data_IF_903572557587
#
_entry.id   IF_903572557587
#
_cell.length_a   1.000
_cell.length_b   1.000
_cell.length_c   1.000
_cell.angle_alpha   90.00
_cell.angle_beta   90.00
_cell.angle_gamma   90.00
#
_symmetry.space_group_name_H-M   'P 1'
#
loop_
_entity.id
_entity.type
_entity.pdbx_description
1 polymer ?
#
# COMPACT_ATOMS: atom_id res chain seq x y z
N UNK A 1 -16.70 -10.63 -0.69
CA UNK A 1 -15.60 -10.74 -1.80
C UNK A 1 -14.97 -9.41 -1.83
N UNK A 2 -15.59 -8.20 -1.76
CA UNK A 2 -14.61 -7.08 -1.37
C UNK A 2 -14.38 -6.29 -0.46
N UNK A 3 -13.41 -5.62 0.13
CA UNK A 3 -13.58 -4.94 1.04
C UNK A 3 -13.44 -3.47 0.44
N UNK A 4 -14.37 -3.02 0.58
CA UNK A 4 -14.16 -1.20 -0.05
C UNK A 4 -13.79 -0.28 0.87
N UNK A 5 -12.66 0.47 0.04
CA UNK A 5 -11.61 0.86 1.43
C UNK A 5 -12.18 2.40 0.66
N UNK A 6 -12.89 2.97 -0.37
CA UNK A 6 -13.55 4.24 -0.09
C UNK A 6 -14.47 5.24 0.59
N UNK A 7 -14.21 5.97 0.95
CA UNK A 7 -14.77 6.27 2.68
C UNK A 7 -14.07 5.28 3.82
N UNK A 8 -13.66 4.28 3.71
CA UNK A 8 -13.40 3.19 4.47
C UNK A 8 -13.04 3.98 6.10
N UNK A 9 -13.69 4.22 6.90
CA UNK A 9 -13.56 4.55 8.45
C UNK A 9 -13.47 3.33 9.18
N UNK A 10 -12.90 2.03 8.81
CA UNK A 10 -13.25 1.02 9.13
C UNK A 10 -12.45 0.69 10.40
N UNK A 11 -12.08 0.51 11.65
CA UNK A 11 -11.29 0.27 12.55
C UNK A 11 -10.99 -1.05 12.42
N UNK A 12 -10.10 -1.45 12.84
CA UNK A 12 -8.59 -2.25 12.18
C UNK A 12 -9.72 -3.71 12.85
N UNK A 13 -10.31 -4.00 13.41
CA UNK A 13 -11.07 -5.29 14.28
C UNK A 13 -12.14 -5.88 12.74
N UNK A 14 -12.64 -4.60 12.33
CA UNK A 14 -13.61 -4.51 11.57
C UNK A 14 -13.08 -5.07 10.44
N UNK A 15 -12.00 -4.47 9.77
CA UNK A 15 -11.36 -4.52 8.44
C UNK A 15 -11.04 -6.50 8.63
N UNK A 16 -10.21 -6.76 9.99
CA UNK A 16 -9.60 -8.35 9.91
C UNK A 16 -11.22 -8.99 10.03
N UNK A 17 -12.02 -8.62 10.76
CA UNK A 17 -13.31 -9.26 10.40
C UNK A 17 -13.85 -9.71 9.02
N UNK A 18 -13.78 -8.68 8.26
CA UNK A 18 -13.92 -8.50 6.82
C UNK A 18 -13.16 -9.85 5.85
N UNK A 19 -12.04 -9.40 6.65
CA UNK A 19 -11.38 -10.65 5.77
C UNK A 19 -11.17 -11.94 6.27
N UNK A 20 -11.68 -12.30 7.33
CA UNK A 20 -11.79 -13.77 8.04
C UNK A 20 -13.50 -13.98 7.00
N UNK A 21 -13.96 -13.50 6.72
CA UNK A 21 -15.24 -13.76 6.37
C UNK A 21 -14.97 -13.25 4.57
N UNK A 22 -13.91 -13.66 3.82
CA UNK A 22 -13.53 -14.03 2.72
C UNK A 22 -13.35 -12.36 1.97
N UNK A 23 -13.38 -11.33 2.36
CA UNK A 23 -13.05 -10.12 2.07
C UNK A 23 -11.59 -10.19 1.46
N UNK A 24 -11.52 -10.11 -0.09
CA UNK A 24 -9.67 -10.42 -0.51
C UNK A 24 -9.49 -9.01 -1.15
N UNK A 25 -10.17 -7.90 -1.11
CA UNK A 25 -9.84 -6.88 -2.28
C UNK A 25 -9.82 -5.43 -0.77
N UNK A 26 -8.61 -4.72 -1.04
CA UNK A 26 -8.81 -3.59 -0.42
C UNK A 26 -8.80 -2.02 -1.96
N UNK A 27 -10.15 -1.57 -2.44
CA UNK A 27 -9.93 -0.68 -3.10
C UNK A 27 -9.50 0.56 -3.08
N UNK A 28 -9.04 0.93 -3.82
CA UNK A 28 -8.26 2.40 -3.86
C UNK A 28 -7.60 3.12 -2.28
N UNK A 29 -6.64 2.18 -1.47
CA UNK A 29 -6.01 2.63 -0.50
C UNK A 29 -5.44 3.96 -0.65
N UNK A 30 -5.32 4.70 0.53
CA UNK A 30 -5.34 6.05 0.58
C UNK A 30 -6.48 6.62 0.21
N UNK A 31 -7.09 6.72 -0.66
CA UNK A 31 -8.13 7.65 -1.51
C UNK A 31 -9.36 7.93 0.05
N UNK A 32 -9.62 9.44 0.04
CA UNK A 32 -10.77 9.72 0.66
C UNK A 32 -10.67 9.14 2.20
N UNK A 33 -9.19 8.47 2.73
CA UNK A 33 -9.02 7.70 4.01
C UNK A 33 -8.36 8.43 4.99
N UNK A 34 -9.43 8.52 6.33
CA UNK A 34 -8.85 8.91 7.30
C UNK A 34 -7.09 9.01 7.51
N UNK A 35 -6.03 10.00 8.28
CA UNK A 35 -4.83 9.89 8.48
C UNK A 35 -4.50 8.68 9.44
N UNK A 36 -3.59 8.06 9.06
CA UNK A 36 -3.05 6.79 9.87
C UNK A 36 -2.59 7.20 11.01
N UNK A 37 -3.37 6.35 12.42
CA UNK A 37 -3.34 6.38 13.70
C UNK A 37 -2.19 5.50 14.18
N UNK A 38 -1.08 6.06 15.18
CA UNK A 38 -0.38 4.53 15.42
C UNK A 38 -1.01 3.37 15.98
N UNK A 39 -2.01 3.86 17.02
CA UNK A 39 -2.96 2.75 17.88
C UNK A 39 -3.79 2.27 16.72
N UNK A 40 -4.02 2.63 15.86
CA UNK A 40 -5.63 2.31 15.13
C UNK A 40 -5.36 2.27 13.60
N UNK A 41 -4.46 1.72 12.89
CA UNK A 41 -3.95 1.61 11.62
C UNK A 41 -4.45 1.62 10.92
N UNK A 42 -6.00 0.84 10.78
CA UNK A 42 -7.45 0.92 10.43
C UNK A 42 -6.98 -0.14 9.54
N UNK A 43 -7.11 0.28 7.92
CA UNK A 43 -7.24 -1.41 7.05
C UNK A 43 -5.98 -1.44 6.65
N UNK A 44 -5.37 -0.11 6.53
CA UNK A 44 -4.00 -0.15 6.50
C UNK A 44 -3.04 -1.15 7.35
N UNK A 45 -3.31 -1.32 8.31
CA UNK A 45 -2.76 -2.91 9.39
C UNK A 45 -2.83 -4.33 9.08
N UNK A 46 -3.62 -4.36 7.76
CA UNK A 46 -4.31 -5.38 7.24
C UNK A 46 -2.82 -5.79 6.41
N UNK A 47 -2.30 -5.03 5.87
CA UNK A 47 -0.94 -5.09 5.07
C UNK A 47 0.26 -5.59 5.80
N UNK A 48 0.44 -5.31 7.23
CA UNK A 48 0.93 -5.67 8.29
C UNK A 48 0.98 -6.98 8.32
N UNK A 49 -0.22 -7.62 8.31
CA UNK A 49 -0.40 -8.98 9.19
C UNK A 49 0.45 -10.40 8.92
N UNK A 50 1.19 -10.73 9.87
CA UNK A 50 1.81 -12.32 9.21
C UNK A 50 0.88 -13.28 9.38
N UNK A 51 1.15 -13.99 8.01
CA UNK A 51 0.81 -15.16 7.66
C UNK A 51 1.40 -15.93 8.99
N UNK A 52 0.75 -16.60 10.19
CA UNK A 52 1.66 -16.92 11.61
C UNK A 52 1.52 -18.33 10.53
N UNK A 53 3.42 -18.40 10.51
CA UNK A 53 3.96 -19.57 9.86
C UNK A 53 3.73 -20.73 10.52
N UNK A 54 3.47 -21.68 9.46
CA UNK A 54 2.78 -23.08 9.61
C UNK A 54 3.89 -23.50 10.94
N UNK A 55 3.87 -23.91 12.11
CA UNK A 55 4.18 -24.55 13.35
C UNK A 55 5.19 -25.17 12.91
N UNK A 56 6.71 -24.92 13.60
CA UNK A 56 7.33 -25.95 13.45
C UNK A 56 6.98 -26.27 14.95
N UNK A 57 7.11 -27.02 15.77
CA UNK A 57 6.58 -27.52 17.43
C UNK A 57 7.96 -27.36 17.42
N UNK A 58 8.41 -25.93 18.67
CA UNK A 58 9.76 -26.18 19.64
C UNK A 58 8.80 -26.40 20.81
N UNK A 59 9.27 -27.70 20.87
CA UNK A 59 9.24 -28.50 22.51
C UNK A 59 9.87 -27.67 23.42
N UNK A 60 9.06 -26.75 24.21
CA UNK A 60 9.01 -26.46 25.15
C UNK A 60 9.20 -27.40 26.61
N UNK A 61 9.61 -27.97 27.19
CA UNK A 61 9.93 -29.02 28.46
C UNK A 61 9.94 -28.09 29.78
N UNK A 62 8.76 -28.14 30.04
CA UNK A 62 8.98 -27.73 31.16
C UNK A 62 9.72 -28.11 32.40
N UNK A 63 10.31 -27.85 33.18
CA UNK A 63 11.03 -27.97 34.03
C UNK A 63 10.78 -26.85 35.30
N UNK A 64 9.82 -27.91 36.36
CA UNK A 64 9.55 -27.06 37.67
C UNK A 64 11.24 -27.02 38.80
N UNK A 65 10.83 -25.28 38.95
CA UNK A 65 12.02 -25.38 40.06
C UNK A 65 11.08 -25.07 41.28
N UNK A 66 11.80 -25.97 42.53
CA UNK A 66 11.61 -25.78 44.42
C UNK A 66 12.53 -25.46 44.25
N UNK A 67 12.97 -24.74 45.69
CA UNK A 67 13.68 -23.69 46.22
C UNK A 67 14.29 -24.79 47.65
N UNK A 68 15.97 -24.80 47.53
CA UNK A 68 16.59 -25.53 48.02
C UNK A 68 18.30 -25.08 48.14
N UNK A 69 18.78 -24.82 49.71
CA UNK A 69 19.96 -24.41 49.96
C UNK A 69 21.10 -25.36 49.83
N UNK A 70 22.43 -24.50 50.39
CA UNK A 70 23.90 -24.69 49.90
C UNK A 70 25.12 -25.81 50.31
N UNK A 71 25.70 -25.75 49.16
CA UNK A 71 26.98 -26.15 49.74
C UNK A 71 28.38 -26.47 48.34
N UNK A 72 29.10 -26.39 48.83
CA UNK A 72 30.35 -26.26 48.24
C UNK A 72 31.36 -27.28 47.34
N UNK A 73 31.66 -26.93 46.41
CA UNK A 73 33.34 -26.69 46.06
C UNK A 73 33.68 -26.77 44.60
N UNK A 74 34.77 -25.78 44.17
CA UNK A 74 35.66 -26.43 43.00
C UNK A 74 36.18 -27.22 42.65
N UNK A 75 36.83 -27.41 41.44
CA UNK A 75 36.48 -26.68 40.31
C UNK A 75 37.18 -27.69 39.04
N UNK A 76 36.57 -27.46 37.53
CA UNK A 76 37.67 -28.01 36.76
C UNK A 76 37.02 -27.31 35.05
N UNK A 77 37.65 -26.81 34.28
CA UNK A 77 37.83 -26.98 33.03
C UNK A 77 36.87 -26.48 32.00
N UNK A 78 36.67 -25.26 31.24
CA UNK A 78 36.70 -24.56 30.08
C UNK A 78 36.13 -25.54 29.00
N UNK A 79 35.11 -24.69 28.33
CA UNK A 79 35.19 -24.13 27.21
C UNK A 79 34.31 -23.05 26.12
N UNK A 80 34.88 -22.20 25.99
CA UNK A 80 34.62 -20.80 25.40
C UNK A 80 33.01 -21.03 24.79
N UNK A 81 32.21 -20.09 24.89
CA UNK A 81 31.61 -19.65 23.90
C UNK A 81 31.66 -17.81 23.86
N UNK A 82 31.31 -17.37 23.38
CA UNK A 82 31.99 -15.62 22.93
C UNK A 82 30.54 -14.91 23.49
N UNK A 83 29.99 -14.32 24.49
CA UNK A 83 29.16 -13.61 24.24
C UNK A 83 29.30 -11.88 23.95
N UNK A 84 29.39 -11.51 23.51
CA UNK A 84 28.97 -10.42 23.41
C UNK A 84 27.91 -8.83 22.89
N UNK A 85 27.24 -8.90 24.28
CA UNK A 85 26.54 -7.85 24.85
C UNK A 85 27.00 -6.96 25.37
N UNK A 86 27.00 -5.53 24.75
CA UNK A 86 27.34 -4.64 25.39
C UNK A 86 28.07 -3.40 24.75
N UNK A 87 27.48 -2.21 24.14
CA UNK A 87 27.39 -1.04 24.66
C UNK A 87 26.37 0.39 24.37
N UNK A 88 25.03 -0.20 25.30
CA UNK A 88 24.39 1.74 25.23
C UNK A 88 25.52 2.36 25.73
N UNK A 89 25.64 3.11 24.97
CA UNK A 89 26.25 4.56 25.60
C UNK A 89 25.72 6.17 25.14
N UNK A 90 25.13 6.17 25.97
CA UNK A 90 24.49 7.70 25.85
C UNK A 90 25.02 9.06 25.11
N UNK A 91 23.90 9.83 24.15
CA UNK A 91 24.71 10.86 24.21
C UNK A 91 23.67 11.76 24.26
N UNK A 92 24.23 12.96 24.99
CA UNK A 92 23.41 13.97 25.47
C UNK A 92 23.39 14.99 24.12
N UNK A 93 21.77 15.52 24.36
CA UNK A 93 21.57 16.69 23.07
C UNK A 93 22.09 18.52 24.03
N UNK A 94 23.27 19.12 23.43
CA UNK A 94 23.81 19.70 23.87
C UNK A 94 23.79 20.18 22.17
N UNK A 95 22.67 21.82 22.27
CA UNK A 95 22.91 22.61 20.73
C UNK A 95 24.55 23.81 20.62
N UNK A 96 24.68 23.73 19.14
CA UNK A 96 25.29 25.20 19.35
C UNK A 96 24.90 26.10 18.26
N UNK A 97 25.07 27.44 18.67
CA UNK A 97 24.57 28.36 17.56
C UNK A 97 26.30 28.15 16.65
N UNK A 98 25.65 29.07 15.63
CA UNK A 98 26.33 30.24 15.01
C UNK A 98 26.73 29.48 13.25
N UNK A 99 26.28 30.84 12.58
CA UNK A 99 25.87 30.96 10.99
C UNK A 99 27.39 30.97 10.35
N UNK A 100 27.49 30.21 9.06
CA UNK A 100 27.62 31.01 7.92
C UNK A 100 27.78 29.74 6.61
N UNK A 101 28.21 30.22 4.94
CA UNK A 101 27.06 29.49 4.14
C UNK A 101 27.99 28.83 2.75
N UNK A 102 27.23 28.20 2.00
CA UNK A 102 27.44 27.76 0.25
C UNK A 102 27.03 26.30 1.00
N UNK A 103 27.36 25.50 -0.60
CA UNK A 103 26.55 25.95 -1.79
C UNK A 103 24.94 25.25 -2.70
N UNK A 104 24.08 25.76 -3.60
CA UNK A 104 23.53 24.95 -4.14
C UNK A 104 23.50 23.57 -4.87
N UNK A 105 22.41 22.85 -4.14
CA UNK A 105 22.02 21.31 -4.45
C UNK A 105 20.82 20.92 -4.35
N UNK A 106 20.17 20.99 -5.25
CA UNK A 106 19.03 19.96 -5.53
C UNK A 106 17.42 20.22 -5.15
N UNK A 107 16.68 20.97 -6.01
CA UNK A 107 15.15 21.17 -5.78
C UNK A 107 14.66 20.21 -5.51
N UNK A 108 14.61 19.27 -4.74
CA UNK A 108 14.22 17.77 -4.61
C UNK A 108 13.17 17.70 -3.52
N UNK A 109 12.87 18.67 -3.12
CA UNK A 109 11.90 19.18 -1.83
C UNK A 109 11.05 20.25 -2.08
N UNK A 110 10.77 20.35 -3.37
CA UNK A 110 9.34 20.99 -3.99
C UNK A 110 8.06 20.47 -3.57
N UNK A 111 7.47 21.37 -2.31
CA UNK A 111 6.82 20.39 -1.61
C UNK A 111 5.30 20.22 -2.25
N UNK A 112 5.37 18.91 -2.18
CA UNK A 112 4.24 18.12 -2.96
C UNK A 112 2.86 18.44 -1.79
N UNK A 113 2.46 19.22 -1.47
CA UNK A 113 1.37 19.05 -1.02
C UNK A 113 0.13 18.67 -1.07
N UNK A 114 -0.57 17.69 -0.72
CA UNK A 114 -1.71 16.35 -1.17
C UNK A 114 -2.47 17.65 -0.49
N UNK A 115 -3.86 17.78 -1.33
CA UNK A 115 -4.77 18.70 -1.19
C UNK A 115 -5.60 18.43 0.29
N UNK A 116 -6.29 19.11 0.79
CA UNK A 116 -6.61 19.11 2.08
C UNK A 116 -8.22 17.86 1.72
N UNK A 117 -8.09 16.93 2.33
CA UNK A 117 -8.76 15.76 2.34
C UNK A 117 -10.70 16.72 2.23
N UNK A 118 -11.54 15.58 2.34
CA UNK A 118 -13.14 16.14 2.45
C UNK A 118 -12.91 16.20 4.46
N UNK A 119 -13.12 17.51 5.01
CA UNK A 119 -14.01 17.73 5.90
C UNK A 119 -14.86 16.71 6.64
N UNK A 120 -15.06 15.19 6.80
CA UNK A 120 -16.42 14.83 7.80
C UNK A 120 -16.09 15.44 9.30
N UNK A 121 -16.88 16.15 9.06
CA UNK A 121 -17.49 16.61 10.16
C UNK A 121 -17.98 15.78 11.01
N UNK A 122 -17.09 15.08 11.92
CA UNK A 122 -17.69 13.82 12.88
C UNK A 122 -16.34 14.20 14.53
N UNK A 123 -17.68 14.50 15.43
CA UNK A 123 -17.57 13.64 17.13
C UNK A 123 -17.37 12.19 16.32
N UNK A 124 -16.50 12.16 17.35
CA UNK A 124 -16.36 10.22 17.15
C UNK A 124 -17.95 9.64 17.92
N UNK A 125 -18.32 9.00 16.75
CA UNK A 125 -19.90 7.84 16.97
C UNK A 125 -18.89 6.70 17.77
N UNK A 126 -18.95 6.81 19.21
CA UNK A 126 -18.73 5.68 19.58
C UNK A 126 -19.82 4.71 19.59
N UNK A 127 -19.29 3.71 18.47
CA UNK A 127 -20.47 2.70 18.51
C UNK A 127 -20.29 1.50 19.27
N UNK A 128 -21.08 1.28 19.86
CA UNK A 128 -21.03 -0.21 20.35
C UNK A 128 -19.88 -0.50 20.76
N UNK A 129 -19.41 -1.10 21.77
CA UNK A 129 -18.33 -1.78 22.00
C UNK A 129 -18.78 -2.99 21.69
N UNK A 130 -17.97 -3.37 20.48
CA UNK A 130 -18.17 -4.75 19.78
C UNK A 130 -17.11 -5.93 20.04
N UNK A 131 -18.14 -6.22 20.78
CA UNK A 131 -17.01 -7.30 21.75
C UNK A 131 -17.45 -8.52 20.60
N UNK A 132 -15.72 -8.50 20.04
CA UNK A 132 -14.77 -9.27 19.15
C UNK A 132 -15.14 -10.36 19.29
N UNK A 133 -15.76 -11.34 19.18
CA UNK A 133 -16.39 -13.06 19.26
C UNK A 133 -14.44 -13.60 19.36
N UNK A 134 -14.65 -14.41 20.42
CA UNK A 134 -12.89 -14.96 21.00
C UNK A 134 -12.21 -15.94 19.76
N UNK A 135 -13.22 -16.21 18.81
CA UNK A 135 -12.85 -16.77 17.77
C UNK A 135 -12.05 -16.23 16.70
N UNK A 136 -12.47 -15.12 16.71
CA UNK A 136 -11.84 -13.94 15.81
C UNK A 136 -10.05 -14.04 15.87
N UNK A 137 -9.93 -14.06 17.19
CA UNK A 137 -8.23 -14.03 17.76
C UNK A 137 -7.93 -15.22 17.24
N UNK A 138 -8.13 -15.96 17.67
CA UNK A 138 -7.71 -17.50 16.61
C UNK A 138 -7.24 -17.10 15.39
N UNK A 139 -8.10 -16.20 14.72
CA UNK A 139 -7.79 -16.58 13.39
C UNK A 139 -6.89 -15.13 12.67
N UNK A 140 -6.51 -14.04 13.48
CA UNK A 140 -5.19 -13.22 13.42
C UNK A 140 -3.88 -14.02 12.72
N UNK A 141 -3.95 -14.89 13.38
CA UNK A 141 -2.36 -15.81 13.03
C UNK A 141 -2.69 -16.23 12.02
N UNK A 142 -4.25 -16.56 10.94
CA UNK A 142 -4.01 -17.39 9.78
C UNK A 142 -4.75 -16.52 8.79
N UNK A 143 -4.68 -15.18 8.97
CA UNK A 143 -4.97 -14.15 8.44
C UNK A 143 -4.58 -14.14 6.79
N UNK A 144 -4.67 -14.23 5.76
CA UNK A 144 -4.42 -14.07 4.56
C UNK A 144 -4.43 -12.77 4.07
N UNK A 145 -3.82 -11.89 3.78
CA UNK A 145 -3.79 -10.63 3.54
C UNK A 145 -4.43 -9.75 2.27
N UNK A 146 -5.20 -9.25 1.81
CA UNK A 146 -6.11 -8.62 0.98
C UNK A 146 -5.40 -8.41 -0.15
N UNK A 147 -5.28 -8.11 -1.39
CA UNK A 147 -4.78 -7.58 -1.90
C UNK A 147 -5.06 -6.04 -2.13
N UNK A 148 -5.00 -5.21 -2.41
CA UNK A 148 -5.03 -3.43 -2.51
C UNK A 148 -4.52 -2.66 -3.55
N UNK A 149 -5.82 -1.93 -4.27
CA UNK A 149 -5.58 -0.85 -5.37
C UNK A 149 -5.05 0.46 -4.81
N UNK A 150 -4.06 0.61 -5.35
CA UNK A 150 -3.61 2.23 -5.74
C UNK A 150 -3.39 3.16 -6.61
N UNK A 151 -4.13 4.38 -6.46
CA UNK A 151 -3.87 5.49 -7.19
C UNK A 151 -2.87 6.44 -7.37
N UNK A 152 -1.79 5.72 -8.29
CA UNK A 152 -0.37 6.38 -8.58
C UNK A 152 0.15 7.15 -9.23
N UNK A 153 -0.55 8.26 -9.07
CA UNK A 153 -0.41 9.58 -9.71
C UNK A 153 0.02 11.07 -9.03
N UNK A 154 0.88 10.37 -7.59
CA UNK A 154 1.13 11.64 -7.16
C UNK A 154 -0.01 12.33 -5.99
N UNK A 155 -1.32 12.48 -6.11
CA UNK A 155 -2.23 13.68 -6.03
C UNK A 155 -2.66 12.81 -4.65
N UNK A 156 -3.24 11.51 -5.34
CA UNK A 156 -4.22 10.66 -4.58
C UNK A 156 -3.09 10.12 -3.14
N UNK A 157 -2.08 9.62 -3.67
CA UNK A 157 -1.35 9.27 -2.92
C UNK A 157 0.07 9.67 -3.06
N UNK A 158 0.81 10.28 -1.74
CA UNK A 158 2.01 10.72 -1.68
C UNK A 158 2.97 9.34 -1.93
N UNK A 159 4.05 9.70 -2.50
CA UNK A 159 5.33 9.04 -2.88
C UNK A 159 5.40 8.17 -1.18
N UNK A 160 5.52 8.40 -0.20
CA UNK A 160 6.03 7.52 0.95
C UNK A 160 5.02 6.88 1.23
N UNK A 161 3.60 6.74 0.83
CA UNK A 161 2.89 6.41 1.47
C UNK A 161 2.49 5.09 0.42
N UNK A 162 2.99 5.23 -1.33
CA UNK A 162 3.04 4.14 -2.05
C UNK A 162 4.19 3.12 -1.42
N UNK A 163 5.21 3.83 -1.21
CA UNK A 163 6.44 3.11 -0.63
C UNK A 163 6.08 1.93 0.62
N UNK A 164 5.28 2.84 1.44
CA UNK A 164 4.99 2.35 2.77
C UNK A 164 4.60 0.71 2.70
N UNK A 165 3.03 1.16 1.66
CA UNK A 165 2.07 -0.02 1.41
C UNK A 165 2.83 -1.18 0.35
N UNK A 166 3.72 -0.69 -0.53
CA UNK A 166 4.30 -1.69 -1.04
C UNK A 166 5.12 -2.41 -0.47
N UNK A 167 5.92 -1.67 0.46
CA UNK A 167 6.81 -2.55 1.01
C UNK A 167 6.03 -3.18 2.10
N UNK A 168 5.48 -3.32 2.85
CA UNK A 168 3.99 -4.15 3.69
C UNK A 168 3.82 -5.09 2.76
N UNK A 169 3.82 -5.28 1.65
CA UNK A 169 2.64 -6.19 1.04
C UNK A 169 2.92 -6.37 -0.47
N UNK A 170 3.89 -6.19 -0.61
CA UNK A 170 4.65 -6.40 -2.21
C UNK A 170 3.58 -7.11 -3.19
N UNK A 171 2.96 -8.29 -2.68
CA UNK A 171 2.24 -9.60 -3.41
C UNK A 171 0.60 -9.31 -4.12
N UNK A 172 0.43 -8.49 -2.65
CA UNK A 172 -1.26 -7.36 -2.60
C UNK A 172 -1.23 -6.62 -3.57
N UNK A 173 -0.41 -5.36 -3.60
CA UNK A 173 -0.61 -4.61 -4.40
C UNK A 173 -0.93 -4.63 -6.32
N UNK A 174 -1.94 -3.86 -6.12
CA UNK A 174 -2.70 -3.41 -7.47
C UNK A 174 -2.57 -2.45 -7.97
N UNK A 175 -2.26 -2.15 -9.62
CA UNK A 175 -2.19 -0.56 -10.09
C UNK A 175 -3.92 -0.21 -10.45
N UNK A 176 -4.35 0.61 -10.27
CA UNK A 176 -5.62 1.21 -10.64
C UNK A 176 -5.83 2.47 -10.55
N UNK A 177 -6.06 3.27 -11.83
CA UNK A 177 -6.41 4.89 -12.24
C UNK A 177 -7.60 4.92 -11.48
N UNK A 178 -8.63 5.00 -11.18
CA UNK A 178 -9.51 5.38 -11.13
C UNK A 178 -10.38 6.44 -11.90
N UNK A 179 -9.67 6.23 -13.26
CA UNK A 179 -9.73 7.29 -14.27
C UNK A 179 -11.10 7.19 -14.76
N UNK A 180 -11.28 8.69 -14.94
CA UNK A 180 -12.87 9.64 -15.31
C UNK A 180 -12.74 9.78 -17.08
N UNK A 181 -13.63 9.80 -17.39
CA UNK A 181 -14.18 10.30 -18.81
C UNK A 181 -13.25 11.63 -19.22
N UNK A 182 -12.51 12.89 -18.14
CA UNK A 182 -12.28 13.40 -18.36
C UNK A 182 -10.52 13.35 -18.13
N UNK A 183 -10.06 12.05 -18.74
CA UNK A 183 -8.63 11.86 -18.90
C UNK A 183 -8.47 12.38 -20.52
N UNK A 184 -9.77 12.42 -21.08
CA UNK A 184 -9.58 13.25 -22.80
C UNK A 184 -8.39 13.95 -22.62
N UNK A 185 -7.30 13.64 -23.58
CA UNK A 185 -6.52 14.85 -23.44
C UNK A 185 -6.96 15.85 -24.50
N UNK A 186 -7.88 15.98 -25.27
CA UNK A 186 -8.15 17.38 -25.81
C UNK A 186 -9.57 17.92 -24.80
N UNK A 187 -9.61 17.11 -23.86
CA UNK A 187 -10.56 18.04 -22.99
C UNK A 187 -10.11 19.54 -21.96
N UNK A 188 -10.61 20.87 -22.46
CA UNK A 188 -9.71 21.78 -21.38
C UNK A 188 -10.19 21.55 -20.14
N UNK A 189 -8.85 22.10 -19.32
CA UNK A 189 -9.47 22.76 -18.03
C UNK A 189 -11.08 23.30 -17.78
N UNK A 190 -12.06 23.20 -16.58
CA UNK A 190 -12.93 24.06 -16.45
C UNK A 190 -13.79 23.17 -15.36
N UNK A 191 -15.33 23.70 -15.54
CA UNK A 191 -16.81 22.48 -15.19
C UNK A 191 -17.15 21.51 -16.07
N UNK A 192 -17.01 20.33 -15.69
CA UNK A 192 -18.08 19.02 -16.57
C UNK A 192 -19.03 18.60 -15.65
N UNK A 193 -20.03 18.16 -16.71
CA UNK A 193 -20.75 17.73 -16.08
C UNK A 193 -20.68 16.19 -15.49
N UNK A 194 -20.93 15.68 -14.52
CA UNK A 194 -21.00 14.67 -13.52
C UNK A 194 -22.09 13.92 -13.19
N UNK A 195 -22.11 12.57 -12.22
CA UNK A 195 -23.20 12.05 -12.15
C UNK A 195 -24.20 12.93 -11.29
N UNK A 196 -25.46 12.51 -11.30
CA UNK A 196 -26.51 12.36 -10.03
C UNK A 196 -26.48 14.44 -9.98
N UNK A 197 -26.34 15.28 -11.02
CA UNK A 197 -26.32 16.95 -11.19
C UNK A 197 -25.11 17.35 -10.86
N UNK A 198 -24.53 16.48 -10.09
CA UNK A 198 -23.04 17.40 -9.84
C UNK A 198 -21.76 17.77 -10.70
N UNK A 199 -21.14 18.57 -10.40
CA UNK A 199 -19.74 18.70 -11.03
C UNK A 199 -18.76 18.83 -11.50
N UNK A 200 -17.90 18.32 -11.93
CA UNK A 200 -16.77 18.23 -11.46
C UNK A 200 -15.22 19.51 -12.25
N UNK A 201 -14.41 20.05 -11.22
CA UNK A 201 -13.90 20.77 -11.88
C UNK A 201 -12.49 20.58 -12.02
N UNK A 202 -12.09 20.23 -13.48
CA UNK A 202 -10.60 19.78 -13.90
C UNK A 202 -9.87 21.10 -13.57
N UNK A 203 -8.66 20.69 -13.12
CA UNK A 203 -7.25 21.95 -13.45
C UNK A 203 -6.21 20.69 -13.36
N UNK A 204 -5.60 20.78 -14.90
CA UNK A 204 -4.91 19.59 -15.40
C UNK A 204 -5.28 18.48 -14.41
N UNK A 205 -4.15 17.63 -14.11
CA UNK A 205 -4.59 16.68 -13.74
C UNK A 205 -5.06 16.01 -12.45
N UNK A 206 -6.06 17.32 -12.30
CA UNK A 206 -6.93 17.30 -10.71
C UNK A 206 -8.32 17.21 -11.06
N UNK A 207 -8.79 16.71 -10.30
CA UNK A 207 -10.64 16.23 -10.68
C UNK A 207 -11.18 16.78 -9.05
N UNK A 208 -12.00 18.02 -8.67
CA UNK A 208 -12.69 18.67 -7.60
C UNK A 208 -13.89 18.40 -7.84
N UNK A 209 -14.86 18.19 -6.73
CA UNK A 209 -16.46 17.93 -6.66
C UNK A 209 -16.06 19.73 -7.02
N UNK A 210 -17.36 20.39 -7.77
CA UNK A 210 -17.32 22.05 -7.91
C UNK A 210 -17.71 22.48 -6.40
N UNK A 211 -16.97 23.23 -6.16
CA UNK A 211 -17.59 23.88 -4.84
C UNK A 211 -16.57 23.60 -3.25
N UNK A 212 -15.94 22.01 -3.74
CA UNK A 212 -14.98 22.02 -2.57
C UNK A 212 -13.62 21.66 -2.91
N UNK A 213 -12.91 20.92 -2.02
CA UNK A 213 -11.54 21.11 -2.19
C UNK A 213 -11.74 19.33 -2.36
N UNK A 214 -12.79 18.70 -2.26
CA UNK A 214 -12.61 16.94 -2.44
C UNK A 214 -12.36 16.72 -3.81
N UNK A 215 -11.17 15.67 -3.76
CA UNK A 215 -10.84 14.87 -5.00
C UNK A 215 -11.99 13.76 -5.59
N UNK A 216 -12.53 13.74 -6.82
CA UNK A 216 -12.91 12.91 -7.33
C UNK A 216 -12.55 12.15 -8.61
N UNK A 217 -12.35 10.79 -8.38
CA UNK A 217 -11.96 9.79 -8.99
C UNK A 217 -9.77 10.93 -9.72
N UNK A 218 -9.68 9.96 -10.90
CA UNK A 218 -8.49 10.46 -11.77
C UNK A 218 -8.62 11.05 -13.33
N UNK A 219 -7.01 11.35 -13.82
CA UNK A 219 -7.24 11.52 -15.07
C UNK A 219 -5.90 10.81 -15.61
N UNK A 220 -5.51 9.85 -14.34
CA UNK A 220 -3.88 9.60 -15.02
C UNK A 220 -3.99 7.89 -15.41
N UNK A 221 -3.51 7.78 -16.58
CA UNK A 221 -3.04 6.73 -17.19
C UNK A 221 -2.30 5.41 -16.50
N UNK A 222 -2.43 4.68 -16.89
CA UNK A 222 -1.72 2.94 -16.57
C UNK A 222 -0.37 3.14 -16.66
N UNK A 223 0.29 3.77 -17.75
CA UNK A 223 1.87 3.60 -17.90
C UNK A 223 2.15 4.87 -16.89
N UNK A 224 1.50 6.14 -16.71
CA UNK A 224 1.82 7.07 -16.06
C UNK A 224 2.03 6.67 -14.65
N UNK A 225 1.41 6.06 -14.13
CA UNK A 225 1.18 4.76 -12.45
C UNK A 225 2.23 3.65 -12.98
N UNK A 226 2.62 3.32 -13.68
CA UNK A 226 4.02 2.45 -14.22
C UNK A 226 5.52 3.13 -13.21
N UNK A 227 5.20 4.04 -14.50
CA UNK A 227 6.17 4.85 -14.24
C UNK A 227 6.69 6.08 -12.90
N UNK A 228 5.52 6.16 -11.98
CA UNK A 228 5.20 7.00 -10.87
C UNK A 228 5.97 5.75 -9.35
N UNK A 229 5.02 4.63 -10.15
CA UNK A 229 5.26 3.46 -8.81
C UNK A 229 6.77 3.24 -9.23
N UNK A 230 7.68 3.17 -10.04
CA UNK A 230 8.88 3.01 -10.04
C UNK A 230 9.79 3.95 -9.64
N UNK A 231 9.20 5.20 -9.73
CA UNK A 231 10.22 6.45 -8.75
C UNK A 231 10.09 6.57 -7.70
N UNK A 232 8.77 6.25 -7.15
CA UNK A 232 8.25 6.27 -5.64
C UNK A 232 9.01 5.34 -4.83
N UNK A 233 9.07 3.66 -5.36
CA UNK A 233 9.55 2.59 -4.90
C UNK A 233 10.52 1.98 -4.99
N UNK A 234 11.29 2.56 -6.10
CA UNK A 234 12.76 2.29 -6.27
C UNK A 234 12.63 0.73 -7.19
N UNK A 235 11.53 0.37 -7.51
CA UNK A 235 11.02 -1.31 -7.78
C UNK A 235 11.51 -1.28 -9.24
N UNK A 236 11.26 -2.57 -9.45
CA UNK A 236 11.91 -3.12 -11.42
C UNK A 236 10.68 -2.61 -11.86
N UNK A 237 10.85 -2.26 -13.29
CA UNK A 237 10.09 -2.66 -14.31
C UNK A 237 9.25 -3.52 -14.22
N UNK A 238 9.66 -4.54 -13.94
CA UNK A 238 9.00 -5.99 -13.60
C UNK A 238 7.45 -6.34 -12.24
N UNK A 239 8.57 -5.67 -11.60
CA UNK A 239 7.73 -5.94 -10.34
C UNK A 239 6.18 -4.69 -10.55
N UNK A 240 6.36 -3.60 -11.57
CA UNK A 240 5.34 -2.47 -11.26
C UNK A 240 4.65 -3.35 -12.12
N UNK A 241 4.65 -3.42 -13.59
CA UNK A 241 3.75 -4.82 -14.58
C UNK A 241 3.45 -5.61 -13.75
N UNK A 242 4.03 -6.23 -12.96
CA UNK A 242 3.27 -7.61 -11.90
C UNK A 242 1.95 -6.64 -11.02
N UNK A 243 2.13 -5.77 -10.86
CA UNK A 243 1.49 -4.78 -9.91
C UNK A 243 0.20 -4.34 -10.75
N UNK A 244 0.24 -3.92 -12.22
CA UNK A 244 -0.69 -4.13 -13.13
C UNK A 244 -1.22 -5.23 -13.42
N UNK A 245 -0.78 -6.28 -14.12
CA UNK A 245 -1.01 -7.16 -14.73
C UNK A 245 -1.74 -8.22 -14.06
N UNK A 246 -0.40 -8.97 -13.20
CA UNK A 246 -0.67 -10.30 -12.72
C UNK A 246 -1.42 -10.33 -11.51
N UNK A 247 -1.19 -9.52 -10.70
CA UNK A 247 -1.67 -9.07 -9.28
C UNK A 247 -3.48 -8.71 -9.47
N UNK A 248 -3.52 -8.08 -10.59
CA UNK A 248 -5.11 -8.12 -10.74
C UNK A 248 -5.89 -9.05 -11.45
N UNK A 249 -5.17 -9.95 -12.09
CA UNK A 249 -5.65 -10.99 -12.78
C UNK A 249 -5.46 -12.31 -11.58
N UNK A 250 -4.81 -12.64 -10.74
CA UNK A 250 -4.94 -13.28 -9.40
C UNK A 250 -5.70 -12.85 -8.47
N UNK A 251 -6.18 -11.70 -8.32
CA UNK A 251 -7.13 -11.28 -7.43
C UNK A 251 -8.35 -12.08 -8.14
N UNK A 252 -8.75 -11.72 -9.15
CA UNK A 252 -9.99 -11.94 -9.89
C UNK A 252 -10.10 -13.67 -10.32
N UNK A 253 -8.93 -14.62 -10.08
CA UNK A 253 -9.03 -16.06 -10.70
C UNK A 253 -8.52 -16.28 -11.90
N UNK A 254 -8.53 -15.49 -12.72
CA UNK A 254 -7.77 -15.34 -14.46
C UNK A 254 -6.77 -15.46 -14.68
N UNK A 255 -5.88 -15.74 -13.93
CA UNK A 255 -4.46 -15.48 -14.10
C UNK A 255 -3.89 -16.90 -14.98
N UNK A 256 -4.42 -17.61 -15.18
CA UNK A 256 -4.35 -18.70 -16.18
C UNK A 256 -4.25 -18.05 -17.84
N UNK A 257 -5.26 -16.97 -17.94
CA UNK A 257 -5.96 -16.46 -19.02
C UNK A 257 -5.47 -15.08 -19.13
N UNK A 258 -4.91 -14.34 -18.20
CA UNK A 258 -4.50 -12.82 -18.22
C UNK A 258 -3.37 -12.27 -17.49
N UNK A 259 -3.12 -11.50 -17.57
CA UNK A 259 -1.79 -11.00 -16.44
C UNK A 259 -0.73 -12.20 -16.86
N UNK A 260 -0.33 -12.86 -17.47
CA UNK A 260 1.09 -13.35 -17.57
C UNK A 260 1.35 -13.78 -18.62
N UNK A 261 2.45 -13.73 -19.37
CA UNK A 261 3.24 -14.39 -20.67
C UNK A 261 3.27 -15.91 -20.62
N UNK A 262 2.59 -16.61 -20.79
CA UNK A 262 3.04 -18.03 -21.14
C UNK A 262 1.39 -18.20 -22.20
N UNK A 263 1.89 -19.60 -22.39
CA UNK A 263 1.82 -20.01 -23.57
C UNK A 263 0.20 -20.84 -23.26
N UNK A 264 -1.05 -20.52 -23.85
CA UNK A 264 -2.30 -21.14 -23.64
C UNK A 264 -2.84 -19.51 -23.06
N UNK A 265 -2.61 -18.72 -22.42
CA UNK A 265 -2.93 -17.20 -22.41
C UNK A 265 -3.58 -16.38 -23.61
N UNK A 266 -4.48 -15.64 -23.04
CA UNK A 266 -4.60 -14.76 -23.86
C UNK A 266 -3.80 -13.59 -24.65
N UNK A 267 -3.19 -13.57 -25.93
CA UNK A 267 -2.00 -12.31 -26.74
C UNK A 267 -2.53 -11.02 -26.58
N UNK A 268 -3.19 -10.85 -25.34
CA UNK A 268 -3.10 -9.28 -24.87
C UNK A 268 -2.14 -8.83 -24.26
N UNK A 269 -1.04 -8.02 -25.36
CA UNK A 269 0.35 -7.75 -24.81
C UNK A 269 0.55 -6.18 -25.13
N UNK A 270 1.78 -5.39 -24.13
CA UNK A 270 1.91 -4.44 -24.25
C UNK A 270 3.54 -4.37 -25.05
N UNK A 271 3.72 -3.52 -25.91
CA UNK A 271 5.44 -3.46 -25.94
C UNK A 271 5.53 -2.41 -25.31
N UNK A 272 6.77 -1.88 -24.53
CA UNK A 272 7.39 -0.93 -23.93
C UNK A 272 8.74 -1.17 -24.20
N UNK A 273 9.25 0.45 -23.74
CA UNK A 273 10.95 0.74 -23.74
C UNK A 273 10.71 0.56 -21.94
N UNK A 274 12.03 -0.01 -21.34
CA UNK A 274 12.95 0.04 -19.37
C UNK A 274 12.34 1.33 -19.28
N UNK A 275 11.38 2.51 -19.88
CA UNK A 275 11.60 3.41 -19.56
C UNK A 275 10.29 3.32 -18.85
N UNK A 276 9.31 2.92 -19.12
CA UNK A 276 7.76 2.57 -19.18
C UNK A 276 6.77 3.13 -20.34
N UNK A 277 7.33 3.82 -21.29
CA UNK A 277 7.06 4.38 -22.78
C UNK A 277 6.28 3.16 -23.44
N UNK A 278 4.69 3.16 -23.97
CA UNK A 278 4.26 2.30 -24.72
C UNK A 278 4.76 2.49 -26.03
N UNK A 279 5.02 1.14 -26.85
CA UNK A 279 5.08 1.58 -27.78
C UNK A 279 4.11 0.31 -29.01
N UNK A 280 3.52 -0.60 -28.83
CA UNK A 280 2.42 -1.28 -29.12
C UNK A 280 1.66 -1.77 -28.16
N UNK A 281 0.16 -1.76 -28.43
CA UNK A 281 -1.00 -2.85 -27.72
C UNK A 281 -1.30 -3.84 -28.61
N UNK A 282 -1.61 -4.99 -28.47
CA UNK A 282 -2.17 -5.89 -28.53
C UNK A 282 -3.64 -6.65 -28.48
N UNK A 283 -4.41 -7.29 -28.89
CA UNK A 283 -5.33 -7.60 -27.87
C UNK A 283 -6.07 -8.76 -28.84
N UNK A 284 -5.68 -10.25 -28.41
CA UNK A 284 -6.19 -11.20 -28.42
C UNK A 284 -5.43 -11.54 -29.67
N UNK A 285 -4.32 -11.34 -29.82
CA UNK A 285 -2.63 -11.05 -30.57
C UNK A 285 -3.11 -10.39 -32.22
N UNK A 286 -4.08 -9.41 -32.10
CA UNK A 286 -4.26 -8.34 -32.93
C UNK A 286 -3.53 -7.11 -32.64
N UNK A 287 -2.58 -6.24 -33.30
CA UNK A 287 -2.42 -5.31 -32.80
C UNK A 287 -3.36 -4.16 -32.73
N UNK A 288 -3.63 -3.36 -31.99
CA UNK A 288 -4.92 -2.32 -32.13
C UNK A 288 -4.20 -0.93 -31.62
N UNK A 289 -3.22 -0.75 -31.44
CA UNK A 289 -2.18 0.35 -31.07
C UNK A 289 -0.90 0.28 -31.37
N UNK A 290 -0.67 1.49 -31.66
CA UNK A 290 1.15 1.54 -32.00
C UNK A 290 1.92 3.24 -32.12
N UNK A 291 2.70 3.71 -30.76
CA UNK A 291 2.97 4.79 -30.94
C UNK A 291 3.45 5.68 -32.64
N UNK A 292 3.11 6.42 -33.09
CA UNK A 292 3.12 7.38 -34.25
C UNK A 292 4.60 7.19 -33.55
N UNK A 293 5.30 7.51 -35.13
CA UNK A 293 6.94 7.84 -34.91
C UNK A 293 7.16 8.94 -34.98
#
# INVERSE_FOLDING_TARGET
ELLISLDSIAPTPIATAAVAHGARLITHLFNAMPQLHHRDPSIIGLLGSSKAGKGGTLGVSQSSHAPGKPGSSEPAAALRGKSLLKKISTVNLASPTKTEPKPDVAEALQELITPPQTPLGWSPVVGPSASVPLSVLHTIEELERPFYGMIVDGIHSHPNSVKLAYTAHPEGCILVTDAMSMLDPHLPNGVHEWRDGKRLVKQGDKLFIEGTDTLAGSVVTMPTCIRNFMAFTSCTLGDAIKCATYNPAKCLGIEARKGTLRAGADADLVVMTPEGEILSTWVTGKKVWSKSG
#
